data_IF_824474725179
#
_entry.id   IF_824474725179
#
_cell.length_a   1.000
_cell.length_b   1.000
_cell.length_c   1.000
_cell.angle_alpha   90.00
_cell.angle_beta   90.00
_cell.angle_gamma   90.00
#
_symmetry.space_group_name_H-M   'P 1'
#
loop_
_entity.id
_entity.type
_entity.pdbx_description
1 polymer ?
#
# COMPACT_ATOMS: atom_id res chain seq x y z
N UNK A 1 -12.58 -17.59 1.02
CA UNK A 1 -12.35 -16.51 0.69
C UNK A 1 -13.07 -15.95 -0.56
N UNK A 2 -13.64 -14.84 0.08
CA UNK A 2 -14.48 -13.81 -1.34
C UNK A 2 -13.43 -13.41 -2.35
N UNK A 3 -13.63 -13.33 -3.50
CA UNK A 3 -12.64 -13.09 -4.53
C UNK A 3 -12.03 -11.94 -4.36
N UNK A 4 -12.84 -10.93 -3.54
CA UNK A 4 -12.00 -9.76 -3.28
C UNK A 4 -11.25 -9.59 -2.41
N UNK A 5 -11.41 -10.60 -1.43
CA UNK A 5 -10.55 -10.68 -0.02
C UNK A 5 -8.68 -10.67 -0.62
N UNK A 6 -8.78 -11.34 -1.61
CA UNK A 6 -7.45 -11.77 -2.10
C UNK A 6 -7.01 -10.31 -2.83
N UNK A 7 -7.69 -9.26 -3.37
CA UNK A 7 -7.33 -7.85 -3.73
C UNK A 7 -6.49 -7.34 -2.55
N UNK A 8 -7.34 -7.12 -1.36
CA UNK A 8 -7.20 -6.82 -0.46
C UNK A 8 -5.49 -7.44 0.42
N UNK A 9 -5.10 -8.52 0.26
CA UNK A 9 -4.16 -9.24 0.46
C UNK A 9 -3.26 -8.58 0.08
N UNK A 10 -3.38 -8.82 -1.30
CA UNK A 10 -2.33 -8.59 -2.85
C UNK A 10 -1.78 -7.11 -2.11
N UNK A 11 -2.90 -6.31 -1.90
CA UNK A 11 -2.62 -4.88 -1.71
C UNK A 11 -1.52 -4.24 -0.08
N UNK A 12 -1.76 -5.51 0.73
CA UNK A 12 -1.16 -5.45 1.83
C UNK A 12 0.39 -5.47 1.71
N UNK A 13 0.36 -6.60 1.21
CA UNK A 13 2.10 -6.99 0.46
C UNK A 13 2.41 -5.86 0.61
N UNK A 14 1.68 -5.35 -0.75
CA UNK A 14 2.50 -4.10 -1.65
C UNK A 14 2.56 -3.27 -0.76
N UNK A 15 2.14 -2.96 0.29
CA UNK A 15 2.55 -1.74 1.44
C UNK A 15 2.84 -2.38 2.65
N UNK A 16 3.64 -3.51 3.11
CA UNK A 16 4.40 -3.88 3.37
C UNK A 16 6.01 -3.85 3.06
N UNK A 17 5.61 -4.23 1.76
CA UNK A 17 6.97 -4.28 0.49
C UNK A 17 7.61 -2.68 0.59
N UNK A 18 6.84 -1.96 0.41
CA UNK A 18 7.12 -0.57 0.53
C UNK A 18 7.44 0.04 1.84
N UNK A 19 7.01 -0.35 2.84
CA UNK A 19 7.58 -0.35 4.56
C UNK A 19 8.98 -0.54 4.54
N UNK A 20 9.25 -1.68 4.24
CA UNK A 20 9.98 -2.20 4.37
C UNK A 20 11.44 -1.50 3.25
N UNK A 21 11.27 -1.25 1.90
CA UNK A 21 12.06 -0.04 1.29
C UNK A 21 12.57 0.98 1.76
N UNK A 22 11.26 1.43 2.39
CA UNK A 22 11.76 2.72 3.17
C UNK A 22 12.35 2.49 4.32
N UNK A 23 12.27 1.39 5.36
CA UNK A 23 13.32 1.38 6.11
C UNK A 23 14.60 1.36 5.71
N UNK A 24 14.72 0.61 4.61
CA UNK A 24 16.28 0.61 3.74
C UNK A 24 16.52 1.86 3.38
N UNK A 25 15.75 2.92 2.99
CA UNK A 25 16.05 4.01 2.22
C UNK A 25 16.46 4.76 3.48
N UNK A 26 16.24 4.99 4.65
CA UNK A 26 16.81 5.20 6.02
C UNK A 26 17.55 4.92 6.19
N UNK A 27 18.13 3.54 6.62
CA UNK A 27 19.17 2.53 6.74
C UNK A 27 20.53 3.31 5.71
N UNK A 28 20.29 3.95 4.66
CA UNK A 28 20.67 4.08 3.00
C UNK A 28 21.09 5.73 4.21
N UNK A 29 20.80 6.38 4.15
CA UNK A 29 20.88 7.77 4.50
C UNK A 29 20.51 8.47 3.57
N UNK A 30 19.94 7.62 2.54
CA UNK A 30 19.34 8.41 1.19
C UNK A 30 18.14 9.40 1.18
N UNK A 31 18.10 10.81 1.05
CA UNK A 31 17.14 11.33 1.57
C UNK A 31 15.76 11.26 0.24
N UNK A 32 16.95 11.48 -1.23
CA UNK A 32 15.46 11.51 -2.30
C UNK A 32 15.23 9.83 -2.34
N UNK A 33 15.44 9.06 -2.05
CA UNK A 33 14.67 7.82 -2.08
C UNK A 33 14.00 7.53 -0.82
N UNK A 34 13.64 8.30 0.25
CA UNK A 34 12.88 8.19 1.52
C UNK A 34 12.06 9.01 0.93
N UNK A 35 11.95 10.23 0.55
CA UNK A 35 11.08 10.90 0.35
C UNK A 35 9.75 10.13 -1.09
N UNK A 36 10.49 9.60 -1.85
CA UNK A 36 9.84 8.93 -3.10
C UNK A 36 9.08 7.81 -2.28
N UNK A 37 9.82 6.91 -1.72
CA UNK A 37 8.98 5.37 -0.93
C UNK A 37 8.34 5.84 -0.38
N UNK A 38 8.27 7.31 0.42
CA UNK A 38 7.13 7.65 1.23
C UNK A 38 6.08 7.96 0.42
N UNK A 39 5.94 9.10 -0.14
CA UNK A 39 4.76 9.41 -1.15
C UNK A 39 4.24 7.75 -1.68
N UNK A 40 4.77 6.65 -2.34
CA UNK A 40 4.27 5.65 -2.67
C UNK A 40 3.46 4.72 -1.75
N UNK A 41 4.24 5.07 -0.39
CA UNK A 41 3.92 4.11 0.67
C UNK A 41 2.24 5.53 0.67
N UNK A 42 2.11 6.26 1.21
CA UNK A 42 0.87 6.86 0.81
C UNK A 42 -0.14 6.82 0.12
N UNK A 43 0.66 6.79 -1.69
CA UNK A 43 -0.50 6.78 -2.74
C UNK A 43 -1.21 4.88 -2.35
N UNK A 44 -0.38 4.29 -1.99
CA UNK A 44 -0.79 3.07 -1.92
C UNK A 44 -1.49 2.80 -0.65
N UNK A 45 -1.37 3.33 0.30
CA UNK A 45 -2.39 3.10 1.35
C UNK A 45 -3.51 4.03 0.66
N UNK A 46 -3.77 4.93 0.07
CA UNK A 46 -5.05 5.88 -0.20
C UNK A 46 -5.80 5.15 -1.46
N UNK A 47 -4.87 4.51 -2.17
CA UNK A 47 -5.62 3.44 -2.85
C UNK A 47 -6.44 2.27 -2.75
N UNK A 48 -5.68 1.68 -1.40
CA UNK A 48 -6.59 0.92 -0.69
C UNK A 48 -7.44 1.42 -0.25
N UNK A 49 -7.38 2.71 0.66
CA UNK A 49 -8.79 2.64 1.35
C UNK A 49 -9.72 3.37 0.19
N UNK A 50 -9.68 3.83 -0.80
CA UNK A 50 -10.16 4.07 -1.68
C UNK A 50 -11.27 2.62 -2.32
N UNK A 51 -10.23 2.00 -2.78
CA UNK A 51 -10.77 0.19 -3.13
C UNK A 51 -11.41 -0.24 -1.93
N UNK A 52 -11.13 -0.25 -0.91
CA UNK A 52 -12.01 -0.42 0.34
C UNK A 52 -13.52 0.05 0.38
N UNK A 53 -13.58 1.39 -0.13
CA UNK A 53 -14.47 2.38 -0.40
C UNK A 53 -15.82 1.59 -1.01
N UNK A 54 -14.93 1.64 -2.73
CA UNK A 54 -15.71 1.16 -3.59
C UNK A 54 -16.38 0.10 -3.89
N UNK A 55 -15.56 -1.62 -3.13
CA UNK A 55 -15.99 -2.76 -2.79
C UNK A 55 -17.44 -2.87 -1.94
N UNK A 56 -17.60 -1.77 -0.87
CA UNK A 56 -18.31 -1.55 0.20
C UNK A 56 -20.02 -1.27 -0.70
N UNK A 57 -19.43 0.12 -1.60
CA UNK A 57 -20.94 0.23 -2.15
C UNK A 57 -21.50 -0.43 -2.75
N UNK A 58 -20.50 -1.13 -3.76
CA UNK A 58 -20.70 -2.60 -4.45
C UNK A 58 -21.48 -3.69 -4.12
N UNK A 59 -21.69 -4.07 -2.82
CA UNK A 59 -21.82 -5.27 -1.69
C UNK A 59 -20.80 -6.42 -2.19
N UNK A 60 -19.53 -6.07 -3.30
CA UNK A 60 -18.24 -6.43 -3.53
C UNK A 60 -17.87 -7.22 -2.32
N UNK A 61 -18.10 -7.53 -0.97
CA UNK A 61 -16.85 -7.73 0.40
C UNK A 61 -17.88 -8.86 0.74
#
# INVERSE_FOLDING_TARGET
MKKSQSIFLILAIIAVFFLTMFSFAIAATNIFWMIVTFILMVVTFGVGFTLKKKYRENDWL
#
